data_IF_903883895783
#
_entry.id   IF_903883895783
#
_cell.length_a   1.000
_cell.length_b   1.000
_cell.length_c   1.000
_cell.angle_alpha   90.00
_cell.angle_beta   90.00
_cell.angle_gamma   90.00
#
_symmetry.space_group_name_H-M   'P 1'
#
loop_
_entity.id
_entity.type
_entity.pdbx_description
1 polymer ?
#
# COMPACT_ATOMS: atom_id res chain seq x y z
N UNK A 1 -27.66 -3.26 -27.89
CA UNK A 1 -26.91 -4.28 -26.96
C UNK A 1 -25.35 -4.84 -27.35
N UNK A 2 -24.68 -4.83 -28.46
CA UNK A 2 -23.99 -5.24 -28.34
C UNK A 2 -22.87 -3.90 -28.59
N UNK A 3 -23.63 -2.52 -28.97
CA UNK A 3 -22.75 -1.56 -28.66
C UNK A 3 -22.51 -0.66 -27.06
N UNK A 4 -23.87 -1.09 -25.99
CA UNK A 4 -24.11 -1.35 -25.00
C UNK A 4 -22.55 -1.54 -24.17
N UNK A 5 -22.34 -3.07 -24.71
CA UNK A 5 -20.88 -4.04 -24.14
C UNK A 5 -19.67 -3.51 -24.16
N UNK A 6 -19.76 -2.98 -25.77
CA UNK A 6 -18.19 -2.11 -26.20
C UNK A 6 -18.01 -0.62 -25.26
N UNK A 7 -19.48 0.35 -25.02
CA UNK A 7 -18.83 1.29 -24.37
C UNK A 7 -18.79 1.12 -22.81
N UNK A 8 -19.35 -0.29 -22.21
CA UNK A 8 -19.35 -0.48 -21.02
C UNK A 8 -17.77 -1.10 -20.32
N UNK A 9 -16.99 -1.87 -21.41
CA UNK A 9 -15.73 -2.38 -21.69
C UNK A 9 -14.60 -0.90 -21.59
N UNK A 10 -14.94 0.09 -22.57
CA UNK A 10 -13.89 0.95 -22.63
C UNK A 10 -14.41 1.36 -21.26
N UNK A 11 -15.62 2.14 -20.95
CA UNK A 11 -15.15 2.59 -19.48
C UNK A 11 -14.30 1.83 -18.43
N UNK A 12 -14.92 0.60 -18.16
CA UNK A 12 -14.50 -0.57 -17.44
C UNK A 12 -12.38 -0.29 -17.48
N UNK A 13 -11.86 -0.48 -18.97
CA UNK A 13 -10.88 -0.23 -19.15
C UNK A 13 -10.06 1.50 -18.59
N UNK A 14 -10.67 2.51 -19.36
CA UNK A 14 -10.31 3.65 -18.57
C UNK A 14 -10.11 3.67 -16.75
N UNK A 15 -10.98 3.01 -16.72
CA UNK A 15 -11.81 3.28 -14.58
C UNK A 15 -10.13 2.43 -14.05
N UNK A 16 -9.86 1.43 -14.96
CA UNK A 16 -8.35 0.65 -14.52
C UNK A 16 -7.30 1.91 -14.37
N UNK A 17 -7.09 2.18 -15.51
CA UNK A 17 -6.03 3.20 -15.95
C UNK A 17 -6.28 4.29 -14.97
N UNK A 18 -7.19 5.12 -14.78
CA UNK A 18 -7.59 6.13 -13.76
C UNK A 18 -7.24 5.90 -12.55
N UNK A 19 -7.59 4.54 -11.66
CA UNK A 19 -7.45 4.12 -10.79
C UNK A 19 -6.15 2.97 -9.84
N UNK A 20 -5.51 3.26 -11.18
CA UNK A 20 -3.84 2.66 -11.01
C UNK A 20 -2.93 3.51 -9.89
N UNK A 21 -3.11 4.60 -9.91
CA UNK A 21 -2.20 5.32 -8.87
C UNK A 21 -3.08 4.89 -7.28
N UNK A 22 -4.10 4.46 -7.32
CA UNK A 22 -4.35 4.13 -5.59
C UNK A 22 -3.96 3.05 -5.58
N UNK A 23 -3.09 1.73 -6.24
CA UNK A 23 -2.72 0.98 -5.99
C UNK A 23 -0.94 1.36 -5.47
N UNK A 24 -0.47 2.49 -5.92
CA UNK A 24 0.92 2.99 -5.66
C UNK A 24 0.80 3.69 -4.59
N UNK A 25 -0.28 4.86 -4.04
CA UNK A 25 -0.53 5.39 -3.10
C UNK A 25 -1.07 4.04 -2.04
N UNK A 26 -1.62 3.36 -2.24
CA UNK A 26 -1.96 2.02 -0.82
C UNK A 26 -0.11 1.52 -0.33
N UNK A 27 0.82 1.69 -1.26
CA UNK A 27 1.94 0.45 -1.37
C UNK A 27 2.79 1.63 -0.93
N UNK A 28 2.87 2.96 -1.29
CA UNK A 28 3.23 4.00 -0.15
C UNK A 28 3.01 4.10 1.15
N UNK A 29 1.32 3.90 1.35
CA UNK A 29 0.89 4.31 3.07
C UNK A 29 1.56 2.83 3.69
N UNK A 30 1.29 1.46 2.86
CA UNK A 30 2.18 0.49 4.11
C UNK A 30 3.77 0.78 4.41
N UNK A 31 4.58 1.36 3.18
CA UNK A 31 5.64 1.86 3.81
C UNK A 31 5.72 2.75 4.72
N UNK A 32 5.42 3.86 4.52
CA UNK A 32 4.90 5.32 5.67
C UNK A 32 4.66 4.47 6.84
N UNK A 33 3.89 3.83 6.70
CA UNK A 33 2.98 3.25 8.18
C UNK A 33 3.98 1.65 9.08
N UNK A 34 5.11 1.29 7.71
CA UNK A 34 5.95 0.65 8.20
C UNK A 34 5.51 -1.14 8.88
N UNK A 35 4.24 -1.30 8.20
CA UNK A 35 3.49 -2.24 7.79
C UNK A 35 3.81 -3.48 8.03
N UNK A 36 4.83 -3.68 6.62
CA UNK A 36 5.58 -4.94 6.59
C UNK A 36 6.96 -5.11 7.47
N UNK A 37 7.82 -4.49 8.46
CA UNK A 37 8.33 -4.40 9.19
C UNK A 37 7.21 -4.55 10.91
N UNK A 38 6.39 -3.98 10.97
CA UNK A 38 5.70 -4.94 11.69
C UNK A 38 5.26 -5.75 11.88
N UNK A 39 4.55 -6.38 10.61
CA UNK A 39 4.28 -7.73 10.23
C UNK A 39 5.41 -8.85 10.45
N UNK A 40 6.47 -8.42 10.43
CA UNK A 40 7.66 -9.03 10.18
C UNK A 40 8.21 -9.47 11.47
N UNK A 41 8.49 -8.67 12.49
CA UNK A 41 8.89 -8.45 13.74
C UNK A 41 7.82 -9.21 14.26
N UNK A 42 6.70 -9.14 14.20
CA UNK A 42 5.54 -10.42 14.90
C UNK A 42 5.60 -11.41 14.40
N UNK A 43 6.75 -12.20 13.70
CA UNK A 43 6.98 -13.30 13.14
C UNK A 43 6.50 -13.56 11.80
N UNK A 44 5.84 -12.40 11.06
CA UNK A 44 5.70 -12.79 9.68
C UNK A 44 4.12 -12.60 9.94
N UNK A 45 3.47 -12.80 11.07
CA UNK A 45 1.81 -12.13 10.63
C UNK A 45 1.12 -11.05 11.97
N UNK A 46 0.63 -10.20 11.52
CA UNK A 46 0.01 -9.70 12.47
C UNK A 46 -1.37 -9.04 12.49
N UNK A 47 -2.03 -9.07 13.84
CA UNK A 47 -3.20 -8.31 14.14
C UNK A 47 -3.68 -6.98 13.56
N UNK A 48 -4.73 -6.36 13.45
CA UNK A 48 -5.00 -4.90 13.34
C UNK A 48 -4.73 -4.06 14.66
N UNK A 49 -4.72 -4.94 15.81
CA UNK A 49 -4.84 -4.55 17.22
C UNK A 49 -3.51 -3.99 17.05
N UNK A 50 -2.43 -4.96 17.15
CA UNK A 50 -0.75 -5.08 16.77
C UNK A 50 -0.41 -3.98 15.95
N UNK A 51 -0.98 -4.13 14.62
CA UNK A 51 -0.55 -2.65 13.75
C UNK A 51 -0.91 -1.70 14.52
N UNK A 52 -1.97 -1.18 14.95
CA UNK A 52 -2.28 -0.14 15.16
C UNK A 52 -1.55 0.27 16.24
N UNK A 53 -1.10 -0.57 17.58
CA UNK A 53 -0.33 -0.35 19.05
C UNK A 53 0.96 -0.12 18.57
N UNK A 54 1.37 -0.59 17.39
CA UNK A 54 2.49 -0.58 16.58
C UNK A 54 3.05 1.04 16.11
N UNK A 55 2.13 1.41 15.16
CA UNK A 55 1.94 2.40 14.29
C UNK A 55 1.99 3.94 15.71
N UNK A 56 0.82 3.58 16.42
CA UNK A 56 0.68 4.79 17.34
C UNK A 56 1.69 4.86 18.18
N UNK A 57 2.49 3.93 18.57
CA UNK A 57 3.95 4.35 19.56
C UNK A 57 5.15 4.55 18.93
N UNK A 58 5.40 4.34 17.07
CA UNK A 58 6.31 5.09 16.27
C UNK A 58 6.18 6.40 15.58
N UNK A 59 4.61 6.43 15.60
CA UNK A 59 4.17 8.29 15.39
C UNK A 59 4.19 8.96 15.89
N UNK A 60 5.29 10.19 15.65
CA UNK A 60 5.00 11.62 17.32
C UNK A 60 3.81 12.66 16.71
N UNK A 61 3.04 12.27 15.56
CA UNK A 61 1.79 12.66 15.47
C UNK A 61 0.25 11.82 15.62
N UNK A 62 -0.99 12.30 15.79
CA UNK A 62 -2.14 11.68 16.25
C UNK A 62 -2.31 10.72 15.72
N UNK A 63 -3.10 9.79 16.46
CA UNK A 63 -3.35 8.14 16.76
C UNK A 63 -3.64 7.88 14.62
N UNK A 64 -3.24 6.79 15.07
CA UNK A 64 -3.44 6.26 13.83
C UNK A 64 -5.44 5.84 13.54
N UNK A 65 -6.22 6.02 12.76
CA UNK A 65 -7.65 5.95 12.53
C UNK A 65 -7.39 4.00 12.32
N UNK A 66 -8.39 3.32 12.95
CA UNK A 66 -8.28 2.29 12.65
C UNK A 66 -9.03 2.10 11.41
N UNK A 67 -10.52 2.80 10.88
CA UNK A 67 -11.39 2.41 9.83
C UNK A 67 -10.01 2.65 8.85
N UNK A 68 -8.98 3.67 8.56
CA UNK A 68 -8.48 4.35 7.80
C UNK A 68 -7.03 3.09 7.57
N UNK A 69 -6.59 2.23 8.44
CA UNK A 69 -5.84 0.95 8.31
C UNK A 69 -6.88 -0.33 7.95
N UNK A 70 -7.65 -0.37 8.46
CA UNK A 70 -8.58 -1.37 7.93
C UNK A 70 -8.62 -1.60 6.46
N UNK A 71 -9.17 -0.34 5.85
CA UNK A 71 -9.28 0.11 4.46
C UNK A 71 -8.07 -0.05 3.53
N UNK A 72 -6.83 0.29 4.51
CA UNK A 72 -5.80 0.17 3.43
C UNK A 72 -5.57 -1.58 3.52
N UNK A 73 -5.40 -2.09 4.66
CA UNK A 73 -5.15 -3.53 4.99
C UNK A 73 -5.89 -4.15 4.01
N UNK A 74 -7.16 -4.20 3.56
CA UNK A 74 -7.91 -4.72 3.31
C UNK A 74 -7.83 -4.73 1.18
N UNK A 75 -7.47 -3.47 1.04
CA UNK A 75 -7.32 -3.22 -0.43
C UNK A 75 -5.68 -3.99 -0.72
N UNK A 76 -4.52 -3.61 0.24
CA UNK A 76 -3.27 -5.15 -0.21
C UNK A 76 -3.53 -6.05 0.05
N UNK A 77 -4.81 -7.22 0.87
CA UNK A 77 -5.00 -8.12 0.68
C UNK A 77 -5.52 -8.49 -0.84
N UNK A 78 -6.27 -8.10 -0.81
CA UNK A 78 -6.77 -7.80 -2.01
C UNK A 78 -6.28 -8.12 -3.68
N UNK A 79 -5.05 -6.87 -3.42
CA UNK A 79 -3.81 -6.73 -4.67
C UNK A 79 -2.98 -7.78 -4.30
N UNK A 80 -3.22 -9.20 -2.75
CA UNK A 80 -2.06 -9.89 -2.79
C UNK A 80 -0.79 -9.72 -2.17
N UNK A 81 -0.53 -8.25 -1.85
CA UNK A 81 -0.03 -7.67 -0.86
C UNK A 81 0.80 -8.45 0.52
N UNK A 82 -0.60 -8.68 1.08
CA UNK A 82 -0.75 -9.15 2.09
C UNK A 82 -1.16 -10.10 2.20
N UNK A 83 -1.68 -11.44 2.94
CA UNK A 83 -2.71 -12.39 3.39
C UNK A 83 -3.41 -11.72 4.77
N UNK A 84 -4.65 -12.26 4.52
CA UNK A 84 -5.40 -12.42 5.64
C UNK A 84 -6.50 -13.54 6.15
N UNK A 85 -5.87 -14.10 7.43
CA UNK A 85 -6.77 -15.50 8.04
C UNK A 85 -8.44 -15.21 7.71
N UNK A 86 -9.36 -15.98 7.85
CA UNK A 86 -10.64 -15.83 7.46
C UNK A 86 -10.71 -16.40 9.49
N UNK A 87 -10.55 -15.72 10.16
CA UNK A 87 -11.24 -15.27 11.71
C UNK A 87 -11.54 -14.17 11.99
N UNK A 88 -12.39 -14.12 13.24
CA UNK A 88 -13.03 -13.11 13.29
C UNK A 88 -12.24 -11.95 13.95
N UNK A 89 -10.84 -12.05 14.66
CA UNK A 89 -10.07 -11.18 14.59
C UNK A 89 -9.02 -11.30 13.22
N UNK A 90 -8.56 -10.97 12.48
CA UNK A 90 -8.18 -11.53 11.28
C UNK A 90 -6.21 -11.09 11.32
N UNK A 91 -5.97 -11.94 11.22
CA UNK A 91 -4.47 -11.79 10.84
C UNK A 91 -3.57 -11.64 9.65
N UNK A 92 -2.81 -10.50 9.09
CA UNK A 92 -2.19 -9.94 8.21
C UNK A 92 -1.11 -10.74 7.88
N UNK A 93 -0.70 -11.58 6.92
CA UNK A 93 0.89 -12.15 7.17
C UNK A 93 1.07 -11.48 5.58
N UNK A 94 2.58 -11.55 5.81
CA UNK A 94 3.24 -11.27 4.36
C UNK A 94 3.42 -12.31 3.56
N UNK A 95 3.81 -11.62 2.22
CA UNK A 95 3.71 -12.85 1.13
C UNK A 95 4.77 -12.64 0.51
N UNK A 96 5.02 -13.40 -0.56
CA UNK A 96 6.25 -13.37 -1.21
C UNK A 96 6.75 -11.69 -2.27
N UNK A 97 5.30 -11.25 -1.97
CA UNK A 97 5.42 -9.41 -2.97
C UNK A 97 6.02 -8.46 -1.66
N UNK A 98 5.46 -8.83 -0.44
CA UNK A 98 5.38 -7.74 0.60
C UNK A 98 6.56 -7.57 1.04
N UNK A 99 7.11 -8.97 1.32
CA UNK A 99 8.84 -9.34 1.84
C UNK A 99 9.90 -8.46 1.37
N UNK A 100 9.64 -7.90 -0.18
CA UNK A 100 10.53 -6.48 -0.19
C UNK A 100 10.27 -5.68 -0.07
N UNK A 101 9.38 -5.34 0.84
CA UNK A 101 9.14 -4.22 1.48
C UNK A 101 9.57 -3.82 2.66
N UNK A 102 9.97 -5.24 3.53
CA UNK A 102 10.43 -5.25 4.85
C UNK A 102 12.16 -4.03 4.60
N UNK A 103 12.17 -3.57 5.47
CA UNK A 103 13.57 -3.01 5.74
C UNK A 103 14.58 -3.43 6.91
N UNK A 104 15.49 -4.69 6.07
CA UNK A 104 16.48 -5.01 7.05
C UNK A 104 17.56 -4.31 8.01
N UNK A 105 17.77 -4.78 8.80
CA UNK A 105 18.58 -4.24 10.04
C UNK A 105 20.41 -4.29 9.14
N UNK A 106 20.53 -3.07 8.94
CA UNK A 106 21.67 -2.61 8.22
C UNK A 106 22.32 -3.17 6.84
N UNK A 107 22.29 -4.56 6.82
CA UNK A 107 23.15 -5.28 6.27
C UNK A 107 22.37 -5.75 4.96
N UNK A 108 20.47 -6.39 4.79
CA UNK A 108 19.92 -6.53 4.08
C UNK A 108 19.18 -5.52 3.57
N UNK A 109 19.56 -3.73 3.91
CA UNK A 109 18.61 -2.79 3.33
C UNK A 109 18.62 -2.69 1.93
N UNK A 110 19.98 -3.29 0.90
CA UNK A 110 19.83 -2.98 -0.31
C UNK A 110 19.34 -4.01 -1.10
N UNK A 111 18.46 -4.87 -0.21
CA UNK A 111 17.51 -6.32 -0.88
C UNK A 111 15.71 -5.33 -0.65
N UNK A 112 16.01 -4.06 -0.19
CA UNK A 112 14.21 -3.94 0.02
C UNK A 112 13.84 -2.98 -1.06
N UNK A 113 13.19 -2.92 -1.81
CA UNK A 113 12.03 -2.13 -2.67
C UNK A 113 11.70 -0.72 -1.91
N UNK A 114 11.67 -0.90 -0.19
CA UNK A 114 10.86 0.31 -0.05
C UNK A 114 11.23 1.48 -0.07
N UNK A 115 12.69 1.66 -0.49
CA UNK A 115 13.45 3.27 -0.89
C UNK A 115 13.30 3.69 -2.79
N UNK A 116 12.79 2.86 -3.12
CA UNK A 116 12.44 3.02 -4.98
C UNK A 116 10.98 3.37 -4.32
N UNK A 117 10.38 2.73 -4.19
CA UNK A 117 8.77 3.15 -3.69
C UNK A 117 8.40 4.33 -3.21
N UNK A 118 9.41 4.84 -2.30
CA UNK A 118 9.54 6.16 -1.81
C UNK A 118 9.71 7.65 -2.39
N UNK A 119 11.03 7.06 -3.44
CA UNK A 119 11.62 8.43 -4.65
C UNK A 119 10.46 7.64 -5.49
N UNK A 120 9.69 6.79 -6.33
CA UNK A 120 9.07 6.98 -7.31
C UNK A 120 7.72 8.17 -7.25
N UNK A 121 7.12 8.09 -5.68
CA UNK A 121 5.88 8.89 -5.52
C UNK A 121 6.82 10.80 -5.09
N UNK A 122 7.95 10.64 -5.08
CA UNK A 122 8.95 12.31 -4.77
C UNK A 122 8.24 13.14 -5.27
N UNK A 123 8.17 14.27 -5.33
CA UNK A 123 7.06 15.53 -5.74
C UNK A 123 8.67 15.85 -7.42
N UNK A 124 9.79 15.51 -7.22
CA UNK A 124 10.37 15.27 -8.48
C UNK A 124 10.19 14.35 -9.56
N UNK A 125 9.70 13.13 -9.16
CA UNK A 125 9.24 12.00 -9.85
C UNK A 125 8.01 12.77 -10.72
N UNK A 126 6.93 13.16 -9.88
CA UNK A 126 5.91 13.37 -10.68
C UNK A 126 5.69 14.74 -11.27
N UNK A 127 6.34 15.44 -11.15
CA UNK A 127 6.69 17.22 -11.86
C UNK A 127 6.68 16.92 -13.30
N UNK A 128 7.49 16.19 -13.77
CA UNK A 128 7.29 16.49 -15.45
C UNK A 128 5.93 16.43 -15.92
N UNK A 129 5.08 15.26 -15.22
CA UNK A 129 3.88 14.93 -15.33
C UNK A 129 2.52 15.86 -15.28
N UNK A 130 3.07 17.46 -14.53
CA UNK A 130 2.22 18.28 -14.10
C UNK A 130 2.28 19.43 -15.06
N UNK A 131 3.62 19.61 -15.73
CA UNK A 131 4.25 20.66 -16.50
C UNK A 131 2.84 20.98 -17.48
N UNK A 132 2.13 20.23 -18.00
CA UNK A 132 0.85 20.12 -18.56
C UNK A 132 -0.38 21.24 -18.06
N UNK A 133 -0.18 21.42 -17.25
CA UNK A 133 -1.63 22.24 -17.06
C UNK A 133 -1.29 23.76 -16.80
N UNK A 134 -0.21 24.47 -17.29
CA UNK A 134 0.02 25.62 -17.33
C UNK A 134 -0.11 26.35 -19.06
N UNK A 135 -1.38 26.00 -19.20
CA UNK A 135 -2.15 27.09 -20.28
C UNK A 135 -3.51 26.82 -20.41
N UNK A 136 -3.87 28.13 -19.80
CA UNK A 136 -4.80 28.72 -20.06
C UNK A 136 -5.05 30.07 -18.89
#
# INVERSE_FOLDING_TARGET
>A
MKDDMESLTGQAELLQHMLAYADSMSLKAAVDLRLPDITHSHGGSATLSQLLSAIDQSSSSSPADASTLVRIMRLLVRKNIFTSSDHQEPRYGLTRVSKWLVRGSSDEELNSLAPVLLYDNHPLSVTPWRAGSGRT
#
